data_IF_249820483004
#
_entry.id   IF_249820483004
#
_cell.length_a   1.000
_cell.length_b   1.000
_cell.length_c   1.000
_cell.angle_alpha   90.00
_cell.angle_beta   90.00
_cell.angle_gamma   90.00
#
_symmetry.space_group_name_H-M   'P 1'
#
loop_
_entity.id
_entity.type
_entity.pdbx_description
1 polymer ?
#
# COMPACT_ATOMS: atom_id res chain seq x y z
N UNK A 1 -20.81 43.66 2.25
CA UNK A 1 -19.96 44.32 3.60
C UNK A 1 -19.25 43.01 3.87
N UNK A 2 -17.90 43.68 4.78
CA UNK A 2 -16.94 43.10 5.39
C UNK A 2 -16.20 42.09 4.89
N UNK A 3 -15.05 42.24 4.22
CA UNK A 3 -14.00 42.44 4.48
C UNK A 3 -13.02 42.61 5.44
N UNK A 4 -12.33 41.33 6.06
CA UNK A 4 -11.35 41.82 6.66
C UNK A 4 -9.83 40.90 5.73
N UNK A 5 -8.51 41.42 5.76
CA UNK A 5 -7.60 41.24 4.75
C UNK A 5 -6.59 41.46 5.78
N UNK A 6 -5.13 41.17 5.24
CA UNK A 6 -3.70 41.11 5.95
C UNK A 6 -3.33 40.70 7.56
N UNK A 7 -1.94 40.24 7.81
CA UNK A 7 -0.68 40.22 7.28
C UNK A 7 -0.10 39.27 7.85
N UNK A 8 0.81 38.58 7.21
CA UNK A 8 2.28 38.52 7.56
C UNK A 8 3.18 39.02 8.76
N UNK A 9 3.89 37.84 9.13
CA UNK A 9 5.28 37.38 8.64
C UNK A 9 5.98 39.02 9.70
N UNK A 10 6.93 38.28 10.75
CA UNK A 10 8.36 38.52 11.03
C UNK A 10 9.10 37.50 11.68
N UNK A 11 10.31 37.18 11.38
CA UNK A 11 10.91 35.88 12.02
C UNK A 11 12.13 36.97 12.63
N UNK A 12 12.79 35.90 13.48
CA UNK A 12 14.63 36.60 13.63
C UNK A 12 14.76 37.25 15.45
N UNK A 13 15.30 36.25 16.11
CA UNK A 13 16.73 36.71 16.89
C UNK A 13 16.61 37.85 17.30
N UNK A 14 17.06 37.86 18.83
CA UNK A 14 18.21 38.41 19.52
C UNK A 14 18.63 37.80 20.55
N UNK A 15 19.93 37.92 20.86
CA UNK A 15 20.46 37.72 22.36
C UNK A 15 20.43 39.26 23.57
N UNK A 16 20.73 38.69 24.80
CA UNK A 16 20.81 39.38 26.36
C UNK A 16 22.28 40.25 25.92
N UNK A 17 22.33 41.45 26.54
CA UNK A 17 22.19 41.41 28.40
C UNK A 17 22.24 42.74 28.85
N UNK A 18 22.02 42.52 30.10
CA UNK A 18 22.89 43.34 31.15
C UNK A 18 22.14 45.28 31.13
N UNK A 19 22.07 45.26 33.04
CA UNK A 19 21.99 46.62 33.75
C UNK A 19 21.30 46.88 34.18
N UNK A 20 21.18 47.33 35.53
CA UNK A 20 20.13 48.05 36.61
C UNK A 20 20.89 49.41 36.57
N UNK A 21 20.44 50.71 36.79
CA UNK A 21 20.57 51.10 38.06
C UNK A 21 18.77 51.97 38.47
N UNK A 22 18.86 51.76 39.62
CA UNK A 22 18.98 53.21 40.94
C UNK A 22 17.90 54.16 40.88
N UNK A 23 17.20 54.71 41.91
CA UNK A 23 17.21 56.16 42.08
C UNK A 23 16.16 57.06 41.17
N UNK A 24 15.47 57.76 41.51
CA UNK A 24 14.74 58.33 42.95
C UNK A 24 13.78 59.71 43.09
N UNK A 25 12.37 59.34 42.66
CA UNK A 25 11.84 60.95 43.28
C UNK A 25 11.45 60.73 44.39
N UNK A 26 11.82 61.97 45.39
CA UNK A 26 11.53 62.41 46.12
C UNK A 26 10.44 63.84 46.02
N UNK A 27 9.62 63.67 47.11
CA UNK A 27 8.72 64.82 47.27
C UNK A 27 8.78 65.55 48.57
N UNK A 28 9.46 66.69 49.24
CA UNK A 28 9.67 66.38 50.36
C UNK A 28 8.70 67.80 50.77
N UNK A 29 8.15 67.34 51.91
CA UNK A 29 8.09 68.35 52.71
C UNK A 29 8.86 68.67 54.22
N UNK A 30 8.75 69.60 54.95
CA UNK A 30 9.49 70.06 55.72
C UNK A 30 8.97 69.73 57.12
N UNK A 31 9.91 69.24 58.06
CA UNK A 31 9.73 68.97 59.82
C UNK A 31 9.19 70.49 60.79
N UNK A 32 8.76 70.12 61.69
CA UNK A 32 9.37 69.25 62.62
C UNK A 32 8.73 68.98 64.05
N UNK A 33 9.88 68.47 64.53
CA UNK A 33 9.69 67.65 65.98
C UNK A 33 8.27 67.39 66.86
N UNK A 34 8.20 65.77 66.79
CA UNK A 34 8.37 65.01 68.14
C UNK A 34 7.02 65.75 69.17
N UNK A 35 5.69 64.61 69.33
CA UNK A 35 6.07 63.91 71.01
C UNK A 35 4.86 62.76 70.45
N UNK A 36 5.43 61.74 71.25
CA UNK A 36 5.10 60.45 71.35
C UNK A 36 3.96 59.71 72.03
N UNK A 37 2.59 59.90 71.28
CA UNK A 37 1.59 58.87 71.96
C UNK A 37 1.34 57.32 71.51
N UNK A 38 1.40 56.14 71.90
CA UNK A 38 1.38 55.17 72.05
C UNK A 38 -0.01 54.60 71.84
N UNK A 39 -0.56 54.83 70.86
CA UNK A 39 -1.64 53.45 70.27
C UNK A 39 -1.35 52.35 69.91
N UNK A 40 -1.74 50.96 70.73
CA UNK A 40 -1.77 49.58 70.35
C UNK A 40 -2.05 49.26 68.81
N UNK A 41 -1.82 49.04 67.97
CA UNK A 41 -1.76 47.76 66.98
C UNK A 41 -2.17 47.03 67.35
N UNK A 42 -3.20 46.13 67.13
CA UNK A 42 -3.41 44.70 67.46
C UNK A 42 -3.16 44.06 65.97
N UNK A 43 -2.35 43.24 66.21
CA UNK A 43 -1.47 42.12 64.55
C UNK A 43 -2.56 41.40 65.03
N UNK A 44 -3.38 41.51 63.27
CA UNK A 44 -4.22 40.28 62.90
C UNK A 44 -3.60 39.40 62.20
N UNK A 45 -2.95 38.12 62.36
CA UNK A 45 -2.45 37.30 62.09
C UNK A 45 -3.55 36.66 60.38
N UNK A 46 -3.24 36.44 59.60
CA UNK A 46 -3.87 36.38 58.19
C UNK A 46 -4.22 34.75 57.78
N UNK A 47 -5.49 34.25 58.32
CA UNK A 47 -5.80 32.88 58.73
C UNK A 47 -5.95 32.27 57.16
N UNK A 48 -6.43 33.47 56.43
CA UNK A 48 -7.12 33.22 55.14
C UNK A 48 -6.00 32.30 54.17
N UNK A 49 -4.61 32.95 54.26
CA UNK A 49 -3.08 31.90 53.67
C UNK A 49 -2.91 30.87 53.90
N UNK A 50 -3.12 30.52 54.97
CA UNK A 50 -2.81 28.95 55.37
C UNK A 50 -3.47 27.87 55.11
N UNK A 51 -4.78 27.99 54.82
CA UNK A 51 -5.99 27.56 54.41
C UNK A 51 -5.38 27.22 52.90
N UNK A 52 -5.55 28.08 52.35
CA UNK A 52 -4.98 28.36 50.50
C UNK A 52 -4.05 27.23 50.00
N UNK A 53 -2.66 27.48 51.14
CA UNK A 53 -1.65 26.48 50.80
C UNK A 53 -1.83 25.26 51.54
N UNK A 54 -2.40 24.78 51.86
CA UNK A 54 -2.93 23.74 52.60
C UNK A 54 -3.13 23.04 51.63
N UNK A 55 -4.51 23.87 50.87
CA UNK A 55 -4.83 23.18 48.96
C UNK A 55 -4.39 23.16 48.01
N UNK A 56 -3.15 23.86 47.91
CA UNK A 56 -2.64 23.56 47.10
C UNK A 56 -1.23 22.42 47.01
N UNK A 57 -1.10 22.43 48.39
CA UNK A 57 0.17 21.42 48.51
C UNK A 57 -0.51 19.77 48.88
N UNK A 58 -1.98 20.22 49.01
CA UNK A 58 -2.82 18.63 48.91
C UNK A 58 -2.96 18.25 47.53
N UNK A 59 -3.44 19.29 46.29
CA UNK A 59 -3.21 19.10 45.36
C UNK A 59 -2.12 18.66 44.88
N UNK A 60 -1.11 18.84 45.06
CA UNK A 60 0.22 18.72 44.57
C UNK A 60 0.86 17.15 45.13
N UNK A 61 0.29 16.88 46.18
CA UNK A 61 0.56 15.76 46.66
C UNK A 61 -0.52 14.41 45.99
N UNK A 62 -1.30 15.06 45.64
CA UNK A 62 -2.78 13.95 44.72
C UNK A 62 -2.13 13.85 43.56
N UNK A 63 -1.51 14.72 42.69
CA UNK A 63 -0.64 14.84 41.46
C UNK A 63 -0.06 14.18 41.54
N UNK A 64 0.90 14.35 42.33
CA UNK A 64 2.21 13.19 42.56
C UNK A 64 1.62 11.75 42.43
N UNK A 65 1.16 11.20 43.42
CA UNK A 65 0.21 9.68 43.48
C UNK A 65 -0.29 9.64 42.43
N UNK A 66 -0.74 10.64 41.69
CA UNK A 66 -1.47 10.14 40.40
C UNK A 66 -0.60 9.94 39.09
N UNK A 67 0.63 10.74 39.49
CA UNK A 67 1.73 10.27 38.72
C UNK A 67 2.87 9.05 38.62
N UNK A 68 2.50 8.70 40.17
CA UNK A 68 2.98 7.32 40.58
C UNK A 68 2.24 5.54 40.16
N UNK A 69 0.90 6.54 39.79
CA UNK A 69 -0.19 4.95 39.54
C UNK A 69 -0.33 5.46 38.53
N UNK A 70 0.32 4.48 37.90
CA UNK A 70 0.52 3.98 36.31
C UNK A 70 -0.83 3.52 35.84
N UNK A 71 -1.79 3.94 35.33
CA UNK A 71 -3.22 3.34 34.64
C UNK A 71 -2.97 1.82 34.68
N UNK A 72 -4.39 0.75 34.76
CA UNK A 72 -4.39 -0.23 34.44
C UNK A 72 -3.66 -0.78 33.24
N UNK A 73 -2.53 -1.13 33.06
CA UNK A 73 -2.03 -1.76 31.40
C UNK A 73 -2.89 -2.45 30.87
N UNK A 74 -3.02 -3.76 31.62
CA UNK A 74 -3.80 -4.62 31.41
C UNK A 74 -5.30 -4.64 30.32
N UNK A 75 -6.20 -3.43 31.02
CA UNK A 75 -7.31 -3.50 30.29
C UNK A 75 -7.17 -3.14 29.01
N UNK A 76 -6.06 -1.68 28.81
CA UNK A 76 -6.30 -1.85 27.42
C UNK A 76 -5.40 -2.58 26.38
N UNK A 77 -4.38 -3.47 27.36
CA UNK A 77 -3.79 -4.26 26.53
C UNK A 77 -5.16 -5.79 26.43
N UNK A 78 -5.95 -6.09 26.95
CA UNK A 78 -7.18 -6.85 26.78
C UNK A 78 -8.29 -6.44 26.03
N UNK A 79 -8.01 -5.28 25.90
CA UNK A 79 -9.14 -4.42 24.76
C UNK A 79 -8.45 -4.56 23.13
N UNK A 80 -7.36 -4.68 23.31
CA UNK A 80 -6.76 -4.59 21.75
C UNK A 80 -6.64 -6.00 21.80
N UNK A 81 -6.05 -6.88 22.34
CA UNK A 81 -5.88 -8.40 22.04
C UNK A 81 -8.04 -8.94 21.47
N UNK A 82 -8.95 -8.14 22.24
CA UNK A 82 -10.19 -8.63 21.74
C UNK A 82 -10.48 -7.94 21.06
N UNK A 83 -10.20 -6.61 20.18
CA UNK A 83 -10.26 -6.07 18.58
C UNK A 83 -9.79 -6.60 18.05
N UNK A 84 -8.34 -7.33 18.08
CA UNK A 84 -7.72 -8.24 17.15
C UNK A 84 -8.05 -9.64 16.49
N UNK A 85 -8.81 -10.18 18.07
CA UNK A 85 -9.64 -11.42 17.82
C UNK A 85 -11.55 -11.24 16.58
N UNK A 86 -11.60 -9.97 17.63
CA UNK A 86 -13.42 -9.80 16.85
C UNK A 86 -12.77 -9.91 15.30
N UNK A 87 -11.83 -9.15 14.45
CA UNK A 87 -11.45 -9.54 12.96
C UNK A 87 -11.07 -10.48 13.05
N UNK A 88 -12.04 -11.75 12.23
CA UNK A 88 -11.63 -12.83 12.03
C UNK A 88 -10.56 -13.17 11.24
N UNK A 89 -9.70 -14.08 10.65
CA UNK A 89 -8.67 -14.36 9.65
C UNK A 89 -9.17 -13.34 8.37
N UNK A 90 -8.94 -13.00 7.46
CA UNK A 90 -8.74 -12.86 6.12
C UNK A 90 -9.33 -13.87 5.22
N UNK A 91 -8.19 -14.97 5.20
CA UNK A 91 -8.11 -15.82 4.68
C UNK A 91 -9.33 -17.29 5.15
N UNK A 92 -9.81 -17.28 3.88
CA UNK A 92 -10.54 -18.59 4.00
C UNK A 92 -9.68 -19.99 4.15
N UNK A 93 -9.95 -20.38 4.90
CA UNK A 93 -9.19 -21.93 5.85
C UNK A 93 -10.14 -22.89 5.23
N UNK A 94 -9.49 -23.88 4.85
CA UNK A 94 -10.75 -25.07 4.23
C UNK A 94 -10.53 -26.93 5.55
N UNK A 95 -9.64 -26.35 6.03
CA UNK A 95 -8.94 -27.37 6.99
C UNK A 95 -9.81 -27.82 7.48
N UNK A 96 -11.07 -27.68 8.09
CA UNK A 96 -12.37 -27.98 8.95
C UNK A 96 -13.25 -28.24 7.89
N UNK A 97 -13.38 -28.48 6.43
CA UNK A 97 -14.51 -29.20 5.68
C UNK A 97 -14.36 -30.46 4.96
N UNK A 98 -15.18 -30.88 4.79
CA UNK A 98 -15.27 -32.09 4.25
C UNK A 98 -14.47 -32.17 2.83
N UNK A 99 -13.89 -32.99 2.46
CA UNK A 99 -13.12 -33.15 0.87
C UNK A 99 -13.97 -34.46 0.36
N UNK A 100 -15.19 -35.14 0.67
CA UNK A 100 -15.63 -35.91 0.22
C UNK A 100 -16.79 -34.90 -0.65
N UNK A 101 -17.28 -34.98 -1.69
CA UNK A 101 -18.51 -34.59 -2.76
C UNK A 101 -19.62 -34.66 -2.11
N UNK A 102 -20.60 -33.96 -1.40
CA UNK A 102 -22.25 -33.69 -1.08
C UNK A 102 -22.58 -34.82 -1.74
N UNK A 103 -23.13 -35.72 -1.09
CA UNK A 103 -24.12 -36.94 -2.30
C UNK A 103 -25.73 -35.94 -2.55
N UNK A 104 -25.89 -34.88 -1.56
CA UNK A 104 -27.56 -34.54 -2.06
C UNK A 104 -27.03 -33.30 -2.55
N UNK A 105 -28.16 -32.94 -3.36
CA UNK A 105 -28.29 -32.20 -4.34
C UNK A 105 -27.94 -30.71 -3.57
N UNK A 106 -28.98 -30.80 -2.46
CA UNK A 106 -28.99 -29.43 -1.14
C UNK A 106 -27.73 -29.76 -0.15
N UNK A 107 -26.44 -28.60 0.12
CA UNK A 107 -26.18 -28.87 1.40
C UNK A 107 -25.38 -27.92 1.41
N UNK A 108 -25.13 -27.54 2.54
CA UNK A 108 -24.32 -26.42 2.99
C UNK A 108 -23.05 -26.16 2.58
N UNK A 109 -22.57 -25.07 1.76
CA UNK A 109 -21.56 -24.85 1.08
C UNK A 109 -20.51 -24.30 2.32
N UNK A 110 -20.34 -24.43 3.35
CA UNK A 110 -19.62 -24.07 4.74
C UNK A 110 -18.97 -25.64 4.54
N UNK A 111 -19.61 -26.61 4.66
CA UNK A 111 -19.02 -27.35 5.32
C UNK A 111 -18.12 -28.44 4.09
N UNK A 112 -18.30 -27.86 3.08
CA UNK A 112 -17.58 -28.56 2.25
C UNK A 112 -16.88 -28.09 1.13
N UNK A 113 -15.13 -28.39 0.80
CA UNK A 113 -14.36 -27.98 -0.23
C UNK A 113 -15.25 -27.78 -1.35
N UNK A 114 -14.63 -25.99 -1.14
CA UNK A 114 -15.28 -25.42 -2.66
C UNK A 114 -14.51 -26.48 -4.22
N UNK A 115 -15.68 -25.96 -4.96
CA UNK A 115 -15.63 -26.91 -6.18
C UNK A 115 -14.54 -25.72 -7.08
N UNK A 116 -13.96 -26.58 -7.63
CA UNK A 116 -12.72 -26.27 -8.54
C UNK A 116 -13.22 -26.30 -9.94
N UNK A 117 -13.45 -24.89 -10.70
CA UNK A 117 -13.95 -25.01 -11.77
C UNK A 117 -12.88 -25.26 -13.08
N UNK A 118 -12.77 -25.91 -14.42
CA UNK A 118 -11.71 -25.60 -15.37
C UNK A 118 -12.02 -23.93 -15.59
N UNK A 119 -11.43 -23.44 -16.24
CA UNK A 119 -11.11 -22.00 -16.71
C UNK A 119 -12.13 -21.62 -17.62
N UNK A 120 -12.78 -22.68 -18.57
CA UNK A 120 -13.36 -22.31 -19.72
C UNK A 120 -14.85 -22.31 -18.98
N UNK A 121 -15.37 -22.96 -18.18
CA UNK A 121 -16.50 -22.94 -17.25
C UNK A 121 -16.84 -21.95 -16.71
N UNK A 122 -15.70 -21.67 -15.69
CA UNK A 122 -16.08 -20.32 -15.22
C UNK A 122 -16.11 -19.14 -15.69
N UNK A 123 -15.38 -19.03 -17.09
CA UNK A 123 -15.84 -17.61 -17.87
C UNK A 123 -17.32 -17.66 -18.33
N UNK A 124 -17.24 -18.92 -18.90
CA UNK A 124 -19.19 -19.25 -19.01
C UNK A 124 -19.86 -18.93 -18.31
N UNK A 125 -19.98 -19.69 -16.94
CA UNK A 125 -21.07 -18.77 -15.99
C UNK A 125 -21.02 -17.19 -15.59
N UNK A 126 -19.62 -16.32 -16.02
CA UNK A 126 -19.43 -14.94 -16.02
C UNK A 126 -20.52 -14.56 -17.02
N UNK A 127 -20.34 -15.13 -17.98
CA UNK A 127 -21.46 -14.65 -19.16
C UNK A 127 -22.61 -15.02 -19.11
N UNK A 128 -23.09 -15.89 -18.49
CA UNK A 128 -24.55 -15.88 -18.04
C UNK A 128 -24.72 -15.12 -16.77
N UNK A 129 -24.14 -14.67 -16.29
CA UNK A 129 -24.34 -13.73 -14.74
C UNK A 129 -24.62 -11.84 -15.71
N UNK A 130 -23.86 -12.18 -16.49
CA UNK A 130 -24.05 -11.20 -17.45
C UNK A 130 -24.15 -10.88 -18.55
N UNK A 131 -25.45 -11.57 -18.69
CA UNK A 131 -26.17 -11.92 -20.05
C UNK A 131 -27.28 -11.11 -20.06
N UNK A 132 -27.75 -9.98 -21.27
CA UNK A 132 -28.42 -9.13 -20.69
C UNK A 132 -29.93 -8.84 -20.33
N UNK A 133 -30.21 -10.35 -20.31
CA UNK A 133 -32.08 -10.40 -19.14
C UNK A 133 -31.38 -10.31 -17.83
N UNK A 134 -30.87 -10.80 -17.58
CA UNK A 134 -29.98 -10.60 -15.87
C UNK A 134 -28.69 -9.31 -15.30
N UNK A 135 -28.45 -9.08 -16.12
CA UNK A 135 -27.39 -7.39 -15.52
C UNK A 135 -26.89 -6.94 -16.62
N UNK A 136 -27.23 -7.15 -17.73
CA UNK A 136 -27.12 -6.06 -19.15
C UNK A 136 -25.72 -5.81 -19.14
N UNK A 137 -25.04 -5.94 -18.86
CA UNK A 137 -23.55 -5.32 -19.00
C UNK A 137 -22.57 -6.49 -19.55
N UNK A 138 -22.74 -7.20 -21.10
CA UNK A 138 -21.95 -8.06 -21.67
C UNK A 138 -20.10 -7.67 -21.95
N UNK A 139 -20.38 -6.56 -21.42
CA UNK A 139 -18.69 -5.59 -21.94
C UNK A 139 -17.95 -5.80 -20.65
N UNK A 140 -18.52 -6.32 -19.37
CA UNK A 140 -17.78 -6.57 -17.66
C UNK A 140 -16.09 -6.73 -18.43
N UNK A 141 -15.18 -6.20 -16.91
CA UNK A 141 -14.17 -6.26 -16.74
C UNK A 141 -13.92 -7.52 -16.01
N UNK A 142 -13.66 -8.61 -16.37
CA UNK A 142 -13.05 -10.04 -15.59
C UNK A 142 -11.99 -9.78 -14.65
N UNK A 143 -12.25 -10.25 -13.46
CA UNK A 143 -10.84 -9.79 -13.05
C UNK A 143 -10.35 -11.42 -12.29
N UNK A 144 -8.96 -11.55 -12.28
CA UNK A 144 -8.27 -12.95 -11.79
C UNK A 144 -7.76 -11.99 -10.06
N UNK A 145 -8.80 -12.64 -9.17
CA UNK A 145 -8.09 -12.28 -7.77
C UNK A 145 -6.77 -13.84 -7.38
N UNK A 146 -5.68 -13.92 -7.23
CA UNK A 146 -5.07 -14.87 -6.73
C UNK A 146 -4.48 -14.77 -5.34
N UNK A 147 -4.61 -15.49 -4.85
CA UNK A 147 -4.15 -15.60 -3.22
C UNK A 147 -2.67 -16.00 -3.41
N UNK A 148 -1.95 -15.28 -2.37
CA UNK A 148 -0.14 -15.54 -2.52
C UNK A 148 0.15 -15.81 -0.93
N UNK A 149 1.01 -17.14 -0.91
CA UNK A 149 1.67 -17.19 0.32
C UNK A 149 2.92 -16.22 0.26
N UNK A 150 3.02 -15.82 1.34
CA UNK A 150 4.33 -14.78 1.02
C UNK A 150 5.39 -15.24 2.26
N UNK A 151 5.45 -16.53 2.39
CA UNK A 151 6.24 -16.81 3.56
C UNK A 151 7.79 -17.42 2.74
N UNK A 152 8.69 -17.09 3.51
CA UNK A 152 10.30 -17.85 2.99
C UNK A 152 10.42 -19.04 4.07
N UNK A 153 11.55 -19.55 3.54
CA UNK A 153 12.42 -20.58 4.12
C UNK A 153 12.39 -20.00 5.44
N UNK A 154 12.95 -18.72 5.59
CA UNK A 154 12.54 -18.45 7.33
C UNK A 154 11.26 -17.61 8.04
N UNK A 155 10.80 -18.79 8.47
CA UNK A 155 9.27 -18.10 9.27
C UNK A 155 9.41 -16.97 9.85
N UNK A 156 10.43 -16.48 10.24
CA UNK A 156 10.46 -14.79 10.65
C UNK A 156 10.10 -13.69 9.62
N UNK A 157 10.57 -14.23 8.33
CA UNK A 157 10.67 -12.82 7.59
C UNK A 157 9.59 -13.70 6.16
N UNK A 158 8.86 -12.30 5.73
CA UNK A 158 7.80 -12.51 4.87
C UNK A 158 8.32 -11.59 3.56
N UNK A 159 7.81 -11.76 2.46
CA UNK A 159 8.04 -11.37 1.18
C UNK A 159 7.52 -9.81 1.40
N UNK A 160 8.04 -8.31 1.45
CA UNK A 160 7.31 -7.33 1.14
C UNK A 160 6.33 -7.74 -0.48
N UNK A 161 5.50 -6.63 -0.16
CA UNK A 161 4.48 -5.97 -1.47
C UNK A 161 5.59 -5.66 -2.04
N UNK A 162 4.83 -5.98 -3.77
CA UNK A 162 5.73 -5.60 -5.03
C UNK A 162 4.78 -5.42 -5.96
N UNK A 163 4.98 -4.68 -7.10
CA UNK A 163 4.23 -4.20 -8.08
C UNK A 163 4.90 -4.06 -9.09
N UNK A 164 3.89 -4.52 -10.41
CA UNK A 164 4.54 -5.02 -11.69
C UNK A 164 3.75 -4.84 -12.70
N UNK A 165 3.74 -4.96 -14.17
CA UNK A 165 3.18 -4.55 -15.36
C UNK A 165 2.86 -6.41 -16.08
N UNK A 166 1.83 -6.57 -16.52
CA UNK A 166 1.87 -8.28 -17.14
C UNK A 166 1.62 -7.28 -18.31
N UNK A 167 1.99 -7.98 -19.43
CA UNK A 167 2.46 -7.87 -20.70
C UNK A 167 1.35 -8.68 -21.11
N UNK A 168 0.12 -8.78 -21.72
CA UNK A 168 -1.03 -9.34 -22.48
C UNK A 168 -0.95 -9.84 -24.09
N UNK A 169 -0.68 -11.32 -23.65
CA UNK A 169 -0.74 -11.80 -25.72
C UNK A 169 -2.18 -10.74 -26.49
N UNK A 170 -2.89 -10.71 -25.56
CA UNK A 170 -4.30 -10.51 -25.88
C UNK A 170 -4.68 -9.15 -25.26
N UNK A 171 -4.72 -7.71 -25.84
CA UNK A 171 -4.33 -6.31 -24.63
C UNK A 171 -5.75 -5.95 -25.24
N UNK A 172 -6.40 -5.43 -24.01
CA UNK A 172 -7.70 -4.97 -24.15
C UNK A 172 -7.49 -3.53 -23.24
N UNK A 173 -8.67 -2.34 -23.27
CA UNK A 173 -8.54 -1.38 -22.96
C UNK A 173 -9.42 -1.62 -21.28
N UNK A 174 -9.04 -1.06 -20.33
CA UNK A 174 -9.08 -1.08 -19.13
C UNK A 174 -9.68 0.35 -18.63
N UNK A 175 -8.71 1.47 -19.05
CA UNK A 175 -9.17 2.82 -18.88
C UNK A 175 -9.12 3.56 -19.98
N UNK A 176 -9.61 4.54 -20.13
CA UNK A 176 -9.47 5.60 -21.13
C UNK A 176 -8.51 6.82 -21.01
N UNK A 177 -7.66 6.47 -19.65
CA UNK A 177 -6.15 7.63 -19.53
C UNK A 177 -4.89 6.38 -19.72
N UNK A 178 -3.98 7.24 -21.12
CA UNK A 178 -3.19 6.92 -21.63
C UNK A 178 -2.14 7.22 -20.76
N UNK A 179 -1.13 5.75 -20.52
CA UNK A 179 -0.13 5.92 -19.96
C UNK A 179 1.30 6.74 -20.55
N UNK A 180 1.79 7.60 -19.14
CA UNK A 180 2.40 8.43 -19.40
C UNK A 180 4.42 7.75 -19.88
N UNK A 181 4.53 7.39 -20.56
CA UNK A 181 6.42 6.68 -20.61
C UNK A 181 7.32 8.26 -21.60
N UNK A 182 8.50 7.53 -20.20
CA UNK A 182 9.92 8.31 -20.91
C UNK A 182 10.39 7.06 -21.21
N UNK A 183 11.41 7.37 -22.58
CA UNK A 183 12.32 6.16 -23.32
C UNK A 183 13.49 6.70 -22.92
N UNK A 184 14.17 6.34 -22.23
CA UNK A 184 15.73 6.52 -22.29
C UNK A 184 16.98 5.22 -23.43
N UNK A 185 17.50 6.53 -24.23
CA UNK A 185 18.40 5.61 -25.36
C UNK A 185 19.25 6.76 -25.53
N UNK A 186 20.49 6.61 -25.80
CA UNK A 186 21.52 7.20 -26.28
C UNK A 186 21.47 7.86 -28.13
N UNK A 187 20.94 6.46 -28.50
CA UNK A 187 20.83 6.73 -30.37
C UNK A 187 19.41 7.23 -29.98
N UNK A 188 20.00 8.27 -31.21
CA UNK A 188 18.75 9.21 -31.62
C UNK A 188 18.00 8.42 -32.77
N UNK A 189 18.42 7.49 -33.67
CA UNK A 189 17.16 7.15 -34.54
C UNK A 189 16.04 5.89 -33.44
N UNK A 190 16.76 5.14 -32.66
CA UNK A 190 15.71 4.66 -31.54
C UNK A 190 14.91 5.14 -30.75
N UNK A 191 15.33 6.34 -30.21
CA UNK A 191 14.43 7.71 -29.60
C UNK A 191 13.56 8.01 -30.43
N UNK A 192 13.74 8.31 -31.70
CA UNK A 192 12.16 8.73 -32.88
C UNK A 192 11.47 7.35 -33.02
N UNK A 193 11.94 6.43 -33.24
CA UNK A 193 11.42 5.07 -33.10
C UNK A 193 10.16 4.76 -31.63
N UNK A 194 11.10 5.53 -30.37
CA UNK A 194 10.17 5.33 -29.71
C UNK A 194 9.20 6.37 -29.28
N UNK A 195 9.03 7.42 -29.54
CA UNK A 195 8.21 8.80 -29.57
C UNK A 195 7.23 8.07 -30.58
N UNK A 196 7.49 7.57 -31.70
CA UNK A 196 6.58 7.22 -32.70
C UNK A 196 5.58 5.64 -32.48
N UNK A 197 6.33 5.06 -31.17
CA UNK A 197 5.74 4.16 -30.79
C UNK A 197 4.89 4.55 -29.70
N UNK A 198 4.78 5.42 -29.31
CA UNK A 198 3.84 6.51 -28.25
C UNK A 198 4.55 7.04 -27.14
N UNK A 199 5.95 6.99 -26.68
CA UNK A 199 6.59 7.90 -25.71
C UNK A 199 6.45 9.23 -25.81
N UNK A 200 5.95 10.04 -24.55
CA UNK A 200 5.80 11.34 -24.89
C UNK A 200 7.29 11.83 -24.60
N UNK A 201 8.61 11.54 -24.14
CA UNK A 201 9.56 12.10 -23.99
C UNK A 201 10.71 10.74 -24.31
N UNK A 202 11.60 10.81 -25.12
CA UNK A 202 12.51 10.18 -25.71
C UNK A 202 13.67 11.27 -26.02
N UNK A 203 14.81 10.41 -25.16
CA UNK A 203 16.13 10.69 -25.17
C UNK A 203 17.36 10.22 -24.22
N UNK A 204 18.21 10.59 -24.81
CA UNK A 204 19.82 10.03 -23.88
C UNK A 204 19.90 10.57 -22.43
N UNK A 205 21.19 10.83 -22.01
CA UNK A 205 21.72 11.57 -21.16
C UNK A 205 21.65 13.32 -21.33
N UNK A 206 20.54 13.90 -22.23
CA UNK A 206 19.85 14.88 -22.31
C UNK A 206 18.87 14.70 -21.21
N UNK A 207 17.94 14.13 -21.46
CA UNK A 207 16.67 13.62 -20.59
C UNK A 207 16.95 13.51 -19.14
N UNK A 208 17.97 12.78 -19.12
CA UNK A 208 18.74 12.34 -17.44
C UNK A 208 18.88 13.53 -16.98
N UNK A 209 19.90 14.93 -17.48
CA UNK A 209 19.94 16.13 -17.46
C UNK A 209 18.66 17.22 -16.91
N UNK A 210 17.62 17.14 -17.50
CA UNK A 210 16.29 17.49 -17.09
C UNK A 210 15.61 17.19 -16.15
N UNK A 211 15.73 15.53 -16.27
CA UNK A 211 15.62 14.96 -14.89
C UNK A 211 16.05 15.34 -13.89
N UNK A 212 16.96 15.19 -13.78
CA UNK A 212 17.75 16.15 -12.53
C UNK A 212 17.71 17.22 -12.16
N UNK A 213 17.55 18.28 -13.28
CA UNK A 213 17.43 19.41 -13.20
C UNK A 213 15.98 19.84 -12.55
N UNK A 214 15.24 19.20 -12.36
CA UNK A 214 13.45 19.18 -12.03
C UNK A 214 12.31 19.88 -12.96
N UNK A 215 12.63 19.51 -14.23
CA UNK A 215 11.98 20.44 -15.45
C UNK A 215 11.01 19.28 -15.84
N UNK A 216 11.76 17.93 -15.57
CA UNK A 216 10.40 16.94 -15.88
C UNK A 216 10.14 16.39 -14.17
N UNK A 217 8.77 16.42 -14.14
CA UNK A 217 8.24 15.82 -12.61
C UNK A 217 7.95 14.44 -12.90
N UNK A 218 9.51 13.25 -12.10
CA UNK A 218 8.81 12.17 -12.67
C UNK A 218 7.18 11.33 -11.99
N UNK A 219 6.87 12.26 -11.53
CA UNK A 219 5.40 12.02 -10.49
C UNK A 219 4.26 11.26 -11.50
N UNK A 220 4.68 12.94 -13.05
CA UNK A 220 3.59 12.85 -13.62
C UNK A 220 3.36 11.19 -14.68
N UNK A 221 4.45 10.87 -15.05
CA UNK A 221 5.12 9.84 -15.47
C UNK A 221 4.75 8.39 -14.96
N UNK A 222 4.45 7.18 -15.82
CA UNK A 222 4.18 6.33 -15.00
C UNK A 222 5.39 5.35 -15.19
N UNK A 223 5.65 5.20 -16.28
CA UNK A 223 6.50 4.50 -17.12
C UNK A 223 8.29 5.11 -17.05
N UNK A 224 9.38 4.59 -16.88
CA UNK A 224 10.79 4.68 -17.34
C UNK A 224 11.00 4.10 -17.84
N UNK A 225 11.50 3.41 -19.05
CA UNK A 225 11.73 2.86 -20.13
C UNK A 225 13.54 2.68 -20.25
N UNK A 226 14.40 1.75 -20.89
CA UNK A 226 15.49 2.26 -20.58
C UNK A 226 16.13 1.42 -22.05
N UNK A 227 17.07 1.62 -22.79
CA UNK A 227 17.74 0.87 -23.40
C UNK A 227 19.36 0.35 -23.05
N UNK A 228 19.64 -0.41 -23.72
CA UNK A 228 20.77 -1.44 -22.63
C UNK A 228 22.33 -0.23 -22.43
N UNK A 229 22.16 0.48 -23.79
CA UNK A 229 23.27 1.46 -23.92
C UNK A 229 23.48 2.62 -22.84
N UNK A 230 22.20 2.94 -22.13
CA UNK A 230 21.96 4.16 -21.42
C UNK A 230 22.12 3.10 -19.93
N UNK A 231 22.04 2.18 -19.67
CA UNK A 231 22.14 1.42 -17.96
C UNK A 231 23.51 1.86 -17.26
N UNK A 232 24.33 2.37 -17.73
CA UNK A 232 25.55 3.00 -17.24
C UNK A 232 25.00 4.45 -16.57
N UNK A 233 24.11 5.37 -17.02
CA UNK A 233 24.25 6.16 -16.68
C UNK A 233 22.59 6.42 -15.51
N UNK A 234 21.83 5.31 -15.31
CA UNK A 234 20.45 5.06 -14.61
C UNK A 234 21.01 5.22 -13.23
N UNK A 235 22.49 5.32 -12.75
CA UNK A 235 22.55 5.42 -11.55
C UNK A 235 22.13 6.67 -10.72
N UNK A 236 22.68 7.69 -11.55
CA UNK A 236 21.99 9.12 -11.33
C UNK A 236 21.02 9.49 -11.10
N UNK A 237 20.18 8.45 -11.29
CA UNK A 237 18.38 8.86 -11.32
C UNK A 237 18.11 8.15 -9.93
N UNK A 238 18.71 7.50 -9.62
CA UNK A 238 18.40 6.76 -8.11
C UNK A 238 17.90 7.09 -7.00
N UNK A 239 18.43 8.47 -6.47
CA UNK A 239 17.86 9.36 -5.58
C UNK A 239 16.70 9.91 -6.06
N UNK A 240 15.68 10.04 -7.24
CA UNK A 240 14.59 10.59 -7.56
C UNK A 240 13.31 9.52 -8.02
N UNK A 241 14.04 8.56 -8.74
CA UNK A 241 13.38 7.29 -9.46
C UNK A 241 12.52 6.47 -8.22
N UNK A 242 14.05 6.14 -7.12
CA UNK A 242 13.82 4.73 -6.29
C UNK A 242 13.00 3.49 -6.56
N UNK A 243 11.63 3.28 -6.74
CA UNK A 243 11.09 2.08 -7.54
C UNK A 243 10.70 1.92 -8.73
N UNK A 244 10.53 3.17 -9.24
CA UNK A 244 10.22 3.17 -10.55
C UNK A 244 11.50 3.15 -11.65
N UNK A 245 12.89 3.02 -11.03
CA UNK A 245 14.21 2.89 -11.69
C UNK A 245 14.19 1.47 -12.37
N UNK A 246 14.91 1.85 -13.76
CA UNK A 246 14.49 0.48 -15.11
C UNK A 246 15.84 -0.08 -14.70
N UNK A 247 15.32 -1.54 -14.16
CA UNK A 247 16.44 -2.91 -13.74
C UNK A 247 16.03 -3.95 -14.84
N UNK A 248 17.30 -4.78 -15.36
CA UNK A 248 17.23 -5.73 -15.95
C UNK A 248 16.09 -6.54 -15.33
N UNK A 249 16.73 -6.87 -14.31
CA UNK A 249 15.31 -7.98 -13.45
C UNK A 249 14.06 -7.18 -13.17
N UNK A 250 13.67 -6.30 -13.97
CA UNK A 250 12.27 -5.68 -13.67
C UNK A 250 11.73 -6.21 -14.71
N UNK A 251 12.43 -6.22 -16.00
CA UNK A 251 12.20 -6.29 -17.53
C UNK A 251 11.96 -5.11 -18.18
N UNK A 252 12.41 -3.54 -17.74
CA UNK A 252 12.15 -2.46 -18.01
C UNK A 252 13.84 -2.12 -18.96
N UNK A 253 14.55 -2.46 -19.08
CA UNK A 253 15.47 -2.83 -20.18
C UNK A 253 15.31 -3.46 -20.55
N UNK A 254 15.67 -3.06 -21.95
CA UNK A 254 15.55 -4.49 -23.49
C UNK A 254 16.18 -3.31 -24.50
N UNK A 255 16.83 -4.59 -25.70
CA UNK A 255 17.39 -4.16 -26.75
C UNK A 255 16.69 -3.11 -27.87
N UNK A 256 15.01 -3.97 -27.81
CA UNK A 256 14.21 -3.25 -28.89
C UNK A 256 13.19 -2.54 -27.58
N UNK A 257 13.62 -1.64 -27.57
CA UNK A 257 13.12 -0.34 -26.62
C UNK A 257 11.45 0.16 -27.73
N UNK A 258 11.43 -0.10 -28.54
CA UNK A 258 9.52 0.60 -29.51
C UNK A 258 9.21 -0.44 -29.34
N UNK A 259 9.14 -1.71 -29.10
CA UNK A 259 8.20 -2.72 -28.83
C UNK A 259 8.41 -2.90 -27.27
N UNK A 260 8.86 -2.25 -26.74
CA UNK A 260 9.14 -2.61 -24.99
C UNK A 260 7.86 -1.68 -25.22
N UNK A 261 7.90 -0.50 -25.79
CA UNK A 261 7.06 0.83 -25.16
C UNK A 261 5.75 0.69 -25.66
N UNK A 262 5.68 0.21 -26.60
CA UNK A 262 3.95 -0.58 -27.16
C UNK A 262 3.35 -1.73 -26.25
N UNK A 263 4.46 -2.43 -25.23
CA UNK A 263 4.08 -3.06 -24.98
C UNK A 263 3.23 -2.63 -23.37
N UNK A 264 4.39 -1.70 -23.09
CA UNK A 264 3.90 -1.41 -21.38
C UNK A 264 2.85 0.08 -21.51
N UNK A 265 2.51 0.22 -22.27
CA UNK A 265 1.11 1.43 -23.04
C UNK A 265 -0.04 0.33 -22.85
N UNK A 266 0.01 -0.85 -23.80
CA UNK A 266 -0.90 -1.97 -23.20
C UNK A 266 -1.10 -2.59 -22.16
N UNK A 267 0.40 -2.87 -21.70
CA UNK A 267 0.40 -3.54 -20.23
C UNK A 267 -0.81 -2.69 -19.26
N UNK A 268 -0.63 -4.57 -18.19
CA UNK A 268 -2.09 -4.10 -16.75
C UNK A 268 -0.65 -4.61 -15.63
N UNK A 269 -1.24 -2.83 -14.87
CA UNK A 269 -0.55 -3.00 -13.51
C UNK A 269 -0.97 -3.67 -12.56
N UNK A 270 -0.48 -4.00 -11.67
CA UNK A 270 -1.03 -4.66 -10.44
C UNK A 270 0.07 -4.89 -9.34
N UNK A 271 -0.11 -4.51 -8.36
CA UNK A 271 0.37 -4.64 -6.97
C UNK A 271 -0.25 -5.58 -5.48
N UNK A 272 1.02 -6.46 -5.53
CA UNK A 272 0.35 -6.95 -4.32
C UNK A 272 0.26 -6.41 -3.21
N UNK A 273 -1.07 -6.89 -2.04
CA UNK A 273 -1.39 -6.48 -1.15
C UNK A 273 -0.94 -7.45 0.29
N UNK A 274 -0.17 -7.36 0.94
CA UNK A 274 0.04 -8.23 1.90
C UNK A 274 -1.24 -7.62 3.09
N UNK A 275 -1.65 -8.64 3.85
CA UNK A 275 -2.18 -7.93 5.14
C UNK A 275 -2.01 -7.83 5.97
N UNK A 276 -2.68 -6.71 7.12
CA UNK A 276 -1.73 -6.23 8.25
C UNK A 276 -1.96 -7.27 9.55
N UNK A 277 -3.03 -8.64 9.33
CA UNK A 277 -3.00 -9.24 10.48
C UNK A 277 -2.21 -10.40 10.06
N UNK A 278 -2.45 -10.65 8.76
CA UNK A 278 -1.96 -12.13 8.13
C UNK A 278 -0.22 -11.53 7.74
N UNK A 279 0.69 -11.33 8.12
CA UNK A 279 1.77 -11.29 7.43
C UNK A 279 2.14 -12.12 6.46
N UNK A 280 1.91 -13.42 6.38
CA UNK A 280 2.17 -14.52 5.34
C UNK A 280 0.69 -14.48 4.28
N UNK A 281 -0.60 -13.75 4.68
CA UNK A 281 -1.16 -13.83 3.48
C UNK A 281 -1.14 -12.22 2.43
N UNK A 282 -0.91 -12.58 1.21
CA UNK A 282 -0.91 -11.55 0.30
C UNK A 282 -1.80 -12.43 -0.49
N UNK A 283 -2.60 -11.09 -1.54
CA UNK A 283 -3.62 -11.00 -3.01
C UNK A 283 -2.75 -10.34 -4.10
N UNK A 284 -3.62 -10.26 -4.79
CA UNK A 284 -3.54 -9.70 -5.95
C UNK A 284 -4.46 -9.76 -6.89
N UNK A 285 -5.43 -8.43 -7.36
CA UNK A 285 -6.38 -8.66 -7.87
C UNK A 285 -5.80 -7.79 -9.22
N UNK A 286 -6.33 -8.66 -10.48
CA UNK A 286 -5.89 -8.12 -11.96
C UNK A 286 -6.78 -8.23 -12.97
N UNK A 287 -7.13 -7.10 -13.48
CA UNK A 287 -8.05 -7.14 -14.91
C UNK A 287 -7.71 -8.31 -15.88
N UNK A 288 -8.33 -9.20 -16.20
CA UNK A 288 -7.46 -10.02 -17.23
C UNK A 288 -8.28 -9.90 -18.99
N UNK A 289 -9.25 -9.21 -18.85
CA UNK A 289 -9.82 -9.11 -20.22
C UNK A 289 -11.32 -8.42 -19.77
N UNK A 290 -12.20 -8.82 -21.27
CA UNK A 290 -13.64 -8.42 -21.31
C UNK A 290 -14.25 -9.94 -21.86
N UNK A 291 -15.19 -9.90 -20.59
CA UNK A 291 -16.36 -10.89 -21.00
C UNK A 291 -16.49 -11.16 -22.46
N UNK A 292 -16.63 -10.09 -23.32
CA UNK A 292 -16.64 -10.22 -25.03
C UNK A 292 -15.68 -10.75 -25.63
N UNK A 293 -14.36 -10.71 -25.37
CA UNK A 293 -13.59 -11.43 -25.61
C UNK A 293 -13.81 -12.77 -26.11
N UNK A 294 -13.10 -14.05 -26.69
CA UNK A 294 -13.24 -14.84 -26.70
C UNK A 294 -12.34 -15.84 -25.87
N UNK A 295 -13.03 -17.18 -25.16
CA UNK A 295 -12.62 -17.60 -24.02
C UNK A 295 -11.62 -18.17 -24.39
N UNK A 296 -10.86 -18.45 -25.66
CA UNK A 296 -9.25 -19.35 -25.84
C UNK A 296 -8.17 -17.80 -25.62
N UNK A 297 -8.44 -16.29 -26.07
CA UNK A 297 -7.65 -15.04 -25.77
C UNK A 297 -7.94 -15.13 -24.24
N UNK A 298 -9.14 -14.86 -23.30
CA UNK A 298 -8.86 -14.98 -21.54
C UNK A 298 -7.78 -15.94 -21.00
N UNK A 299 -8.38 -17.35 -21.43
CA UNK A 299 -7.34 -18.81 -21.32
C UNK A 299 -6.07 -18.12 -21.06
N UNK A 300 -5.30 -17.81 -22.37
CA UNK A 300 -3.85 -17.03 -22.44
C UNK A 300 -3.42 -16.06 -22.09
N UNK A 301 -4.35 -14.92 -21.72
CA UNK A 301 -4.22 -14.08 -20.77
C UNK A 301 -4.14 -14.40 -19.05
N UNK A 302 -4.99 -15.52 -18.95
CA UNK A 302 -5.09 -16.48 -17.65
C UNK A 302 -3.14 -16.43 -17.10
N UNK A 303 -3.00 -17.08 -18.30
CA UNK A 303 -2.07 -18.29 -18.11
C UNK A 303 -0.52 -17.04 -18.31
N UNK A 304 -0.63 -15.93 -19.00
CA UNK A 304 0.19 -14.74 -19.04
C UNK A 304 0.58 -14.20 -17.82
N UNK A 305 -0.78 -13.69 -17.36
CA UNK A 305 -0.66 -13.65 -15.62
C UNK A 305 -0.23 -14.52 -14.81
N UNK A 306 -0.48 -15.77 -14.69
CA UNK A 306 -0.05 -16.59 -13.43
C UNK A 306 1.89 -16.48 -13.76
N UNK A 307 2.08 -16.92 -15.21
CA UNK A 307 3.50 -16.86 -15.28
C UNK A 307 4.32 -15.62 -14.72
N UNK A 308 3.74 -14.81 -14.74
CA UNK A 308 4.33 -13.25 -14.35
C UNK A 308 4.49 -13.08 -13.04
N UNK A 309 3.47 -13.38 -12.31
CA UNK A 309 3.53 -13.40 -10.78
C UNK A 309 3.96 -14.52 -10.43
N UNK A 310 4.40 -16.01 -11.05
CA UNK A 310 5.00 -16.52 -10.38
C UNK A 310 6.87 -16.04 -10.71
N UNK A 311 6.56 -15.59 -11.09
CA UNK A 311 8.33 -14.66 -11.75
C UNK A 311 8.86 -13.76 -10.34
N UNK A 312 7.97 -13.72 -9.58
CA UNK A 312 7.79 -12.47 -8.38
C UNK A 312 7.78 -13.21 -7.12
N UNK A 313 8.23 -14.68 -7.74
CA UNK A 313 8.32 -15.33 -6.57
C UNK A 313 9.84 -15.46 -5.58
N UNK A 314 10.24 -15.56 -4.56
CA UNK A 314 11.39 -15.74 -3.82
C UNK A 314 11.97 -16.85 -4.31
N UNK A 315 13.30 -16.66 -4.92
CA UNK A 315 14.47 -17.64 -5.23
C UNK A 315 14.34 -18.53 -3.96
N UNK A 316 14.20 -18.56 -3.21
CA UNK A 316 14.40 -19.28 -1.43
C UNK A 316 13.11 -20.18 -1.41
N UNK A 317 11.49 -20.13 -2.15
CA UNK A 317 10.77 -20.58 -1.85
C UNK A 317 10.98 -22.12 -2.78
N UNK A 318 9.98 -22.82 -2.30
CA UNK A 318 9.82 -23.87 -3.23
C UNK A 318 8.69 -23.97 -4.25
N UNK A 319 8.92 -24.49 -5.46
CA UNK A 319 8.38 -24.30 -6.45
C UNK A 319 6.98 -25.06 -6.35
N UNK A 320 5.68 -24.63 -6.50
CA UNK A 320 4.13 -24.76 -6.68
C UNK A 320 3.55 -24.04 -5.04
N UNK A 321 4.80 -23.45 -4.29
CA UNK A 321 3.88 -22.68 -2.89
C UNK A 321 3.69 -21.69 -3.32
N UNK A 322 3.64 -21.00 -4.34
CA UNK A 322 3.76 -19.40 -4.24
C UNK A 322 1.84 -18.74 -4.08
N UNK A 323 1.53 -19.67 -5.52
CA UNK A 323 0.35 -19.32 -5.65
C UNK A 323 -0.59 -20.18 -4.66
N UNK A 324 -1.61 -20.21 -3.83
CA UNK A 324 -2.66 -20.61 -3.35
C UNK A 324 -3.51 -20.95 -3.84
N UNK A 325 -4.56 -19.78 -4.53
CA UNK A 325 -5.54 -20.13 -4.91
C UNK A 325 -6.05 -18.91 -6.09
N UNK A 326 -6.66 -19.39 -7.13
CA UNK A 326 -6.97 -18.12 -8.16
C UNK A 326 -8.59 -18.20 -8.64
N UNK A 327 -8.90 -16.90 -8.16
CA UNK A 327 -10.70 -16.93 -8.24
C UNK A 327 -10.86 -16.03 -9.06
N UNK A 328 -11.61 -16.04 -10.51
CA UNK A 328 -12.30 -15.34 -11.22
C UNK A 328 -13.29 -14.65 -10.55
N UNK A 329 -12.93 -13.51 -10.69
CA UNK A 329 -14.45 -11.89 -10.13
C UNK A 329 -14.77 -11.37 -11.32
N UNK A 330 -16.03 -10.98 -11.46
CA UNK A 330 -16.46 -10.21 -12.62
C UNK A 330 -17.68 -8.94 -11.62
N UNK A 331 -17.35 -7.45 -11.05
CA UNK A 331 -17.95 -6.57 -10.66
C UNK A 331 -19.00 -6.22 -11.50
N UNK A 332 -20.41 -6.24 -11.56
CA UNK A 332 -20.80 -5.84 -10.53
C UNK A 332 -20.67 -7.28 -9.64
N UNK A 333 -21.22 -8.18 -9.72
CA UNK A 333 -21.58 -9.37 -9.15
C UNK A 333 -20.56 -10.04 -7.77
N UNK A 334 -21.31 -10.65 -6.92
CA UNK A 334 -20.52 -11.18 -5.94
C UNK A 334 -19.65 -12.38 -6.01
N UNK A 335 -20.42 -13.39 -7.10
CA UNK A 335 -20.08 -14.51 -7.45
C UNK A 335 -18.40 -14.47 -7.55
N UNK A 336 -17.67 -15.93 -7.32
CA UNK A 336 -16.75 -15.82 -7.12
C UNK A 336 -16.23 -17.68 -8.00
N UNK A 337 -15.74 -17.73 -9.06
CA UNK A 337 -15.37 -19.19 -9.37
C UNK A 337 -13.67 -19.28 -9.24
N UNK A 338 -13.46 -20.52 -8.37
CA UNK A 338 -12.27 -20.75 -8.02
C UNK A 338 -11.85 -21.72 -9.57
N UNK A 339 -10.23 -21.96 -9.86
CA UNK A 339 -9.98 -22.10 -10.96
C UNK A 339 -8.74 -22.90 -10.59
N UNK A 340 -8.40 -24.28 -11.48
CA UNK A 340 -7.47 -25.58 -10.98
C UNK A 340 -6.11 -24.40 -11.64
N UNK A 341 -4.89 -24.21 -10.96
CA UNK A 341 -3.76 -23.47 -10.98
C UNK A 341 -2.98 -24.36 -12.06
N UNK A 342 -3.05 -25.90 -12.34
CA UNK A 342 -2.31 -27.06 -12.64
C UNK A 342 -2.96 -27.07 -14.07
N UNK A 343 -3.78 -26.18 -14.89
CA UNK A 343 -3.58 -25.41 -16.28
C UNK A 343 -2.93 -25.22 -16.38
N UNK A 344 -2.47 -24.46 -15.77
CA UNK A 344 -1.74 -23.19 -16.11
C UNK A 344 0.03 -23.26 -16.10
N UNK A 345 0.11 -23.91 -14.73
CA UNK A 345 1.54 -23.93 -14.60
C UNK A 345 2.00 -25.70 -14.14
N UNK A 346 2.92 -25.71 -15.01
CA UNK A 346 2.86 -27.66 -14.99
C UNK A 346 3.77 -27.98 -13.36
N UNK A 347 4.68 -26.76 -13.09
CA UNK A 347 5.15 -27.23 -11.25
C UNK A 347 4.34 -27.33 -10.11
N UNK A 348 2.92 -26.76 -10.51
CA UNK A 348 1.86 -26.90 -9.81
C UNK A 348 1.23 -28.48 -9.68
N UNK A 349 1.38 -29.24 -10.61
CA UNK A 349 0.74 -30.59 -11.08
C UNK A 349 1.33 -31.26 -10.33
N UNK A 350 2.73 -31.41 -9.76
CA UNK A 350 3.55 -32.46 -9.39
C UNK A 350 3.36 -32.29 -8.09
N UNK A 351 2.77 -31.49 -7.51
CA UNK A 351 2.77 -31.26 -6.07
C UNK A 351 1.08 -31.93 -5.53
N UNK A 352 0.53 -32.05 -6.38
CA UNK A 352 -1.17 -32.46 -6.05
C UNK A 352 -1.06 -34.06 -5.96
N UNK A 353 0.01 -34.80 -6.87
CA UNK A 353 0.19 -36.01 -7.10
C UNK A 353 1.10 -36.42 -5.32
N UNK A 354 1.59 -36.03 -5.28
CA UNK A 354 3.04 -35.97 -4.40
C UNK A 354 2.17 -35.92 -2.63
N UNK A 355 0.52 -35.40 -2.90
CA UNK A 355 0.07 -34.89 -1.81
C UNK A 355 -0.98 -36.35 -1.45
N UNK A 356 -1.38 -36.77 -2.83
CA UNK A 356 -2.49 -38.00 -2.84
C UNK A 356 -1.88 -39.23 -2.55
N UNK A 357 -0.37 -39.49 -3.14
CA UNK A 357 0.38 -40.10 -2.95
C UNK A 357 0.56 -40.35 -1.02
N UNK A 358 0.72 -39.37 -0.52
CA UNK A 358 0.72 -39.11 0.91
C UNK A 358 -0.23 -39.82 1.90
N UNK A 359 -1.71 -39.64 0.99
CA UNK A 359 -2.67 -39.60 1.99
C UNK A 359 -3.29 -41.15 1.71
N UNK A 360 -2.66 -42.15 0.80
CA UNK A 360 -2.72 -43.55 0.45
C UNK A 360 -1.76 -44.12 1.26
N UNK A 361 -0.48 -43.81 1.78
CA UNK A 361 -0.26 -44.96 2.51
C UNK A 361 0.01 -44.26 4.18
#
# INVERSE_FOLDING_TARGET
VLVFRSMAAFVACRLRPWLAPSLRTMVRDHMPCVMVTMEETAQIRPYATQRHQKLILAAQKRNRQRKLEKPPEKDKLAWMKSRKLLIGPRRETYEDRLKEPPIDDVFFTDKYMPVVYPAADAIAMHRETHHPTVLDDPDALLYAFVELSLKTKKKTKFREDFSGTVLYNHPFSITKREKRIIALCKNTDMATEALAAGAEVAGGTTVIKRILAGELDTKLFDYILAHVDIVQDLPQLRGLLKTKLPTLANGKVTNNLPGLVQGYFKGVDFASKSDQQELDYGFVEVPVGKLSMPTEHLIDNIRTLLLCIDGFKPKTTDPGTFITKVELKCPPTAEKFIIACSEFLDHYAEEEEDVEVKVEQ
#
